data_IF_851345309107
#
_entry.id   IF_851345309107
#
_cell.length_a   1.000
_cell.length_b   1.000
_cell.length_c   1.000
_cell.angle_alpha   90.00
_cell.angle_beta   90.00
_cell.angle_gamma   90.00
#
_symmetry.space_group_name_H-M   'P 1'
#
loop_
_entity.id
_entity.type
_entity.pdbx_description
1 polymer ?
#
# COMPACT_ATOMS: atom_id res chain seq x y z
N UNK A 1 47.55 -19.31 36.04
CA UNK A 1 46.52 -18.81 36.68
C UNK A 1 47.40 -17.41 36.91
N UNK A 2 47.15 -15.88 36.17
CA UNK A 2 45.55 -15.45 35.87
C UNK A 2 45.89 -13.89 36.26
N UNK A 3 45.36 -12.89 35.50
CA UNK A 3 44.32 -11.55 35.82
C UNK A 3 45.38 -10.65 35.99
N UNK A 4 45.95 -9.20 35.70
CA UNK A 4 44.80 -8.42 34.61
C UNK A 4 46.12 -7.20 34.58
N UNK A 5 46.34 -7.06 33.42
CA UNK A 5 46.92 -5.40 33.39
C UNK A 5 45.73 -4.57 33.46
N UNK A 6 45.96 -3.02 33.39
CA UNK A 6 44.90 -2.10 33.52
C UNK A 6 45.83 -1.02 32.68
N UNK A 7 45.40 0.04 31.74
CA UNK A 7 45.74 1.04 31.23
C UNK A 7 44.27 1.69 30.10
N UNK A 8 44.03 2.50 29.93
CA UNK A 8 43.00 2.99 29.34
C UNK A 8 43.52 4.10 28.07
N UNK A 9 42.85 4.16 26.98
CA UNK A 9 42.43 5.31 25.91
C UNK A 9 41.75 5.45 25.86
N UNK A 10 40.82 6.74 25.44
CA UNK A 10 39.32 7.06 24.75
C UNK A 10 39.73 7.44 23.40
N UNK A 11 38.40 7.76 22.78
CA UNK A 11 38.14 8.94 21.73
C UNK A 11 38.38 7.65 20.05
N UNK A 12 37.28 7.24 19.42
CA UNK A 12 35.60 7.95 19.29
C UNK A 12 34.79 7.44 18.18
N UNK A 13 33.86 8.27 17.77
CA UNK A 13 32.96 7.66 16.76
C UNK A 13 32.23 6.82 16.66
N UNK A 14 30.70 6.78 17.25
CA UNK A 14 29.66 8.21 16.34
C UNK A 14 28.91 7.21 15.31
N UNK A 15 27.72 7.05 15.47
CA UNK A 15 26.82 6.07 14.60
C UNK A 15 25.66 5.59 15.35
N UNK A 16 25.06 6.18 16.35
CA UNK A 16 23.74 5.85 16.45
C UNK A 16 22.98 5.33 14.86
N UNK A 17 22.47 4.29 15.10
CA UNK A 17 21.40 3.78 14.19
C UNK A 17 20.27 4.18 15.28
N UNK A 18 19.63 5.31 15.42
CA UNK A 18 18.48 5.69 15.37
C UNK A 18 18.11 7.12 14.57
N UNK A 19 17.14 6.47 13.12
CA UNK A 19 16.69 7.31 12.14
C UNK A 19 16.27 5.90 11.22
N UNK A 20 15.05 5.55 11.12
CA UNK A 20 14.58 5.70 9.80
C UNK A 20 12.93 5.62 10.61
N UNK A 21 12.70 6.99 10.97
CA UNK A 21 11.36 7.35 10.63
C UNK A 21 10.34 6.02 10.45
N UNK A 22 9.52 6.51 12.06
CA UNK A 22 8.00 6.08 12.21
C UNK A 22 7.33 7.10 12.16
N UNK A 23 6.70 7.60 10.85
CA UNK A 23 5.83 8.32 10.13
C UNK A 23 4.47 7.53 10.65
N UNK A 24 4.05 7.48 11.74
CA UNK A 24 3.25 7.57 12.34
C UNK A 24 2.63 8.18 12.97
N UNK A 25 2.94 9.87 12.20
CA UNK A 25 1.81 10.86 13.06
C UNK A 25 0.20 10.94 12.10
N UNK A 26 -0.14 10.29 13.20
CA UNK A 26 -1.69 10.65 13.35
C UNK A 26 -2.42 11.78 11.78
N UNK A 27 -2.06 10.59 10.54
CA UNK A 27 -2.67 11.23 9.25
C UNK A 27 -4.24 10.77 9.39
N UNK A 28 -4.38 12.53 9.18
CA UNK A 28 -5.75 12.22 8.60
C UNK A 28 -6.45 11.15 7.79
N UNK A 29 -7.47 10.95 8.60
CA UNK A 29 -8.12 9.42 7.43
C UNK A 29 -8.90 10.52 6.21
N UNK A 30 -8.68 9.52 5.10
CA UNK A 30 -8.53 9.84 3.76
C UNK A 30 -10.12 10.26 3.84
N UNK A 31 -10.54 11.60 3.32
CA UNK A 31 -11.84 12.13 3.67
C UNK A 31 -12.99 11.25 2.32
N UNK A 32 -14.04 10.79 2.69
CA UNK A 32 -15.23 10.68 1.62
C UNK A 32 -15.46 11.37 0.62
N UNK A 33 -15.91 11.09 -0.61
CA UNK A 33 -16.36 12.04 -1.74
C UNK A 33 -15.28 12.82 -1.81
N UNK A 34 -14.04 12.81 -2.00
CA UNK A 34 -12.77 13.33 -2.29
C UNK A 34 -12.01 12.40 -3.09
N UNK A 35 -11.85 12.39 -4.52
CA UNK A 35 -10.51 11.86 -5.08
C UNK A 35 -9.54 11.35 -4.65
N UNK A 36 -9.72 10.10 -3.85
CA UNK A 36 -8.47 8.85 -3.07
C UNK A 36 -7.21 9.76 -4.02
N UNK A 37 -6.98 9.29 -4.94
CA UNK A 37 -5.49 9.73 -6.17
C UNK A 37 -5.19 11.14 -5.81
N UNK A 38 -6.07 12.58 -5.72
CA UNK A 38 -5.59 13.71 -5.24
C UNK A 38 -5.41 13.50 -4.26
N UNK A 39 -5.90 12.90 -2.45
CA UNK A 39 -5.49 13.26 -1.46
C UNK A 39 -3.71 12.39 -1.75
N UNK A 40 -3.60 11.13 -2.03
CA UNK A 40 -2.64 10.69 -2.17
C UNK A 40 -1.16 11.42 -3.14
N UNK A 41 -1.67 12.30 -3.82
CA UNK A 41 -0.90 13.00 -4.54
C UNK A 41 -0.51 14.19 -3.91
N UNK A 42 -1.57 15.09 -3.58
CA UNK A 42 -0.96 15.98 -2.29
C UNK A 42 -0.35 15.67 -0.74
N UNK A 43 -0.54 14.39 -0.63
CA UNK A 43 -0.13 14.27 0.82
C UNK A 43 1.48 13.53 0.76
N UNK A 44 1.68 12.89 -0.17
CA UNK A 44 3.17 12.34 -0.48
C UNK A 44 3.67 12.77 -1.53
N UNK A 45 3.63 14.00 -2.10
CA UNK A 45 4.23 14.98 -3.07
C UNK A 45 5.29 16.07 -2.57
N UNK A 46 5.58 15.64 -1.83
CA UNK A 46 6.60 16.43 -0.73
C UNK A 46 7.71 15.10 -0.73
N UNK A 47 6.94 13.89 -0.57
CA UNK A 47 7.81 12.34 0.28
C UNK A 47 9.04 12.53 -0.94
N UNK A 48 10.24 11.64 0.06
CA UNK A 48 11.93 11.25 -1.33
C UNK A 48 11.58 10.06 -1.16
N UNK A 49 10.43 9.28 0.05
CA UNK A 49 10.71 7.62 -0.35
C UNK A 49 10.54 7.12 -1.02
N UNK A 50 11.39 6.37 -1.88
CA UNK A 50 10.73 5.06 -3.09
C UNK A 50 9.29 4.41 -2.89
N UNK A 51 8.75 3.72 -1.41
CA UNK A 51 7.40 3.39 -1.27
C UNK A 51 6.27 3.94 -2.09
N UNK A 52 5.95 6.04 -1.41
CA UNK A 52 5.63 6.95 -1.82
C UNK A 52 5.85 7.03 -3.17
N UNK A 53 6.96 7.19 -4.26
CA UNK A 53 6.95 7.61 -5.28
C UNK A 53 6.00 6.31 -6.31
N UNK A 54 5.99 5.14 -6.13
CA UNK A 54 5.76 3.98 -6.34
C UNK A 54 4.18 4.18 -6.23
N UNK A 55 3.99 4.43 -4.95
CA UNK A 55 2.40 4.90 -4.41
C UNK A 55 1.75 5.48 -5.74
N UNK A 56 2.44 6.80 -5.66
CA UNK A 56 1.91 7.83 -6.29
C UNK A 56 1.88 7.54 -7.86
N UNK A 57 2.85 6.49 -8.53
CA UNK A 57 3.01 6.71 -10.19
C UNK A 57 1.61 5.69 -9.63
N UNK A 58 1.33 4.60 -9.15
CA UNK A 58 0.35 3.47 -9.39
C UNK A 58 -1.30 4.31 -8.89
N UNK A 59 -1.25 5.52 -8.00
CA UNK A 59 -2.30 6.03 -7.78
C UNK A 59 -2.82 7.76 -9.56
N UNK A 60 -1.49 7.78 -9.54
CA UNK A 60 -1.61 8.78 -11.25
C UNK A 60 -2.08 7.58 -12.06
N UNK A 61 -1.39 6.16 -12.56
CA UNK A 61 -2.10 5.56 -13.21
C UNK A 61 -3.39 4.68 -13.03
N UNK A 62 -3.94 4.80 -12.59
CA UNK A 62 -5.59 4.63 -11.84
C UNK A 62 -6.45 5.73 -12.08
N UNK A 63 -5.69 6.72 -12.14
CA UNK A 63 -6.92 8.01 -12.35
C UNK A 63 -6.46 7.96 -14.04
N UNK A 64 -5.62 7.75 -14.64
CA UNK A 64 -5.67 7.96 -16.03
C UNK A 64 -6.34 6.85 -16.30
N UNK A 65 -6.18 5.36 -16.09
CA UNK A 65 -7.33 4.23 -16.70
C UNK A 65 -8.44 4.80 -16.41
N UNK A 66 -9.17 5.33 -15.34
CA UNK A 66 -10.39 5.90 -15.22
C UNK A 66 -10.68 6.93 -16.27
N UNK A 67 -9.67 7.70 -15.77
CA UNK A 67 -10.20 8.92 -16.69
C UNK A 67 -10.70 8.57 -18.16
N UNK A 68 -9.49 7.66 -18.40
CA UNK A 68 -9.65 7.15 -20.00
C UNK A 68 -11.13 6.36 -20.49
N UNK A 69 -11.46 5.21 -19.30
CA UNK A 69 -12.73 4.54 -19.39
C UNK A 69 -13.69 5.58 -19.13
N UNK A 70 -13.64 6.65 -18.97
CA UNK A 70 -14.81 7.55 -18.90
C UNK A 70 -15.46 7.53 -17.55
N UNK A 71 -14.84 6.53 -16.17
CA UNK A 71 -15.47 6.39 -15.26
C UNK A 71 -14.87 7.89 -14.11
N UNK A 72 -16.20 8.25 -13.46
CA UNK A 72 -16.26 8.94 -11.89
C UNK A 72 -14.91 8.26 -11.16
N UNK A 73 -14.01 9.31 -10.90
CA UNK A 73 -12.64 9.12 -9.76
C UNK A 73 -13.82 8.58 -8.48
N UNK A 74 -14.16 7.69 -8.15
CA UNK A 74 -14.67 7.17 -7.10
C UNK A 74 -14.36 5.93 -6.61
N UNK A 75 -14.33 6.02 -5.03
CA UNK A 75 -13.37 4.88 -4.69
C UNK A 75 -13.63 3.06 -4.95
N UNK A 76 -15.27 2.99 -5.36
CA UNK A 76 -15.72 1.68 -5.97
C UNK A 76 -14.96 1.71 -7.38
N UNK A 77 -14.71 2.71 -7.77
CA UNK A 77 -14.36 2.84 -9.39
C UNK A 77 -12.47 2.54 -9.24
N UNK A 78 -12.24 3.26 -8.43
CA UNK A 78 -10.27 2.78 -8.22
C UNK A 78 -10.38 1.06 -7.34
N UNK A 79 -11.45 0.87 -6.82
CA UNK A 79 -11.50 -0.79 -5.81
C UNK A 79 -11.01 -1.75 -7.35
N UNK A 80 -12.33 -1.36 -8.36
CA UNK A 80 -12.62 -2.15 -9.28
C UNK A 80 -11.47 -2.48 -10.17
N UNK A 81 -10.65 -1.22 -10.43
CA UNK A 81 -9.85 -1.09 -11.64
C UNK A 81 -8.82 -1.94 -11.21
N UNK A 82 -8.17 -1.55 -9.94
CA UNK A 82 -7.27 -1.97 -9.36
C UNK A 82 -7.18 -3.84 -8.77
N UNK A 83 -8.00 -3.88 -8.38
CA UNK A 83 -8.40 -5.84 -8.71
C UNK A 83 -8.70 -6.10 -10.09
N UNK A 84 -9.12 -5.69 -10.93
CA UNK A 84 -8.79 -6.40 -12.37
C UNK A 84 -7.56 -5.64 -13.49
N UNK A 85 -6.71 -5.29 -12.27
CA UNK A 85 -5.35 -4.91 -12.48
C UNK A 85 -4.20 -5.85 -11.77
N UNK A 86 -4.72 -6.68 -10.73
CA UNK A 86 -4.30 -7.38 -10.17
C UNK A 86 -4.48 -8.55 -10.73
N UNK A 87 -5.72 -9.10 -11.49
CA UNK A 87 -6.27 -10.20 -11.84
C UNK A 87 -5.96 -10.39 -13.22
N UNK A 88 -5.67 -9.03 -14.48
CA UNK A 88 -4.84 -9.13 -15.57
C UNK A 88 -3.91 -10.17 -15.54
N UNK A 89 -3.89 -11.18 -16.84
CA UNK A 89 -2.80 -11.99 -17.19
C UNK A 89 -1.21 -10.60 -17.28
N UNK A 90 -1.27 -9.53 -17.55
CA UNK A 90 -0.39 -8.95 -17.52
C UNK A 90 0.35 -8.26 -16.21
N UNK A 91 -0.13 -8.93 -14.69
CA UNK A 91 0.14 -8.53 -13.68
C UNK A 91 1.49 -9.52 -13.47
N UNK A 92 1.75 -10.44 -14.28
CA UNK A 92 3.04 -11.29 -14.49
C UNK A 92 4.41 -10.28 -14.92
N UNK A 93 4.07 -8.99 -15.45
CA UNK A 93 4.69 -8.46 -15.86
C UNK A 93 4.81 -7.33 -15.19
N UNK A 94 4.41 -7.19 -14.21
CA UNK A 94 4.46 -5.67 -13.26
C UNK A 94 5.56 -6.26 -11.64
N UNK A 95 6.84 -5.22 -11.55
CA UNK A 95 7.41 -6.02 -10.33
C UNK A 95 7.21 -5.73 -9.10
N UNK A 96 7.73 -6.57 -8.23
CA UNK A 96 7.70 -6.64 -6.95
C UNK A 96 6.61 -5.12 -5.77
N UNK A 97 7.63 -3.88 -6.64
CA UNK A 97 7.35 -2.82 -6.05
C UNK A 97 6.64 -2.84 -6.64
N UNK A 98 5.78 -3.00 -7.82
CA UNK A 98 4.61 -2.21 -8.57
C UNK A 98 3.30 -3.31 -7.76
N UNK A 99 3.60 -4.07 -7.55
CA UNK A 99 2.30 -5.08 -6.92
C UNK A 99 2.13 -4.61 -5.24
N UNK A 100 3.98 -4.35 -4.64
CA UNK A 100 3.49 -3.88 -3.44
C UNK A 100 2.72 -2.49 -3.46
N UNK A 101 3.21 -1.47 -4.16
CA UNK A 101 2.27 -0.28 -4.68
C UNK A 101 0.86 -0.73 -4.58
N UNK A 102 -0.21 -1.19 -5.38
CA UNK A 102 -1.00 -1.62 -6.07
C UNK A 102 -1.83 -2.28 -4.41
N UNK A 103 -1.27 -3.15 -3.65
CA UNK A 103 -1.92 -3.44 -2.67
C UNK A 103 -2.00 -2.87 -1.24
N UNK A 104 -0.82 -1.56 -1.48
CA UNK A 104 -1.20 -0.41 -0.50
C UNK A 104 -2.19 0.12 -0.89
N UNK A 105 -2.56 0.85 -2.40
CA UNK A 105 -3.30 1.60 -2.71
C UNK A 105 -4.40 0.95 -2.77
N UNK A 106 -4.82 -0.54 -2.58
CA UNK A 106 -6.12 -1.29 -2.17
C UNK A 106 -6.33 -1.16 -1.27
N UNK A 107 -5.35 -1.04 -0.31
CA UNK A 107 -5.57 -1.29 1.65
C UNK A 107 -5.94 0.37 1.77
N UNK A 108 -5.72 1.45 1.28
CA UNK A 108 -5.88 2.78 1.06
C UNK A 108 -7.38 2.74 0.56
N UNK A 109 -7.68 2.24 -0.40
CA UNK A 109 -9.14 2.55 -1.11
C UNK A 109 -9.84 1.71 -0.66
N UNK A 110 -9.87 0.77 0.38
CA UNK A 110 -10.89 -0.11 0.84
C UNK A 110 -11.51 0.40 2.45
N UNK A 111 -10.78 1.35 2.60
CA UNK A 111 -10.78 2.59 4.11
C UNK A 111 -11.82 3.42 3.63
N UNK A 112 -11.85 3.76 2.02
CA UNK A 112 -12.68 5.20 1.93
C UNK A 112 -13.99 4.49 1.07
N UNK A 113 -13.92 3.40 0.80
CA UNK A 113 -15.44 2.53 0.04
C UNK A 113 -16.15 3.06 1.30
N UNK A 114 -17.55 3.18 0.78
CA UNK A 114 -18.70 3.05 2.01
C UNK A 114 -19.16 1.70 2.22
N UNK A 115 -19.47 1.20 3.64
CA UNK A 115 -20.06 -0.25 3.86
C UNK A 115 -21.12 -0.22 2.83
N UNK A 116 -21.13 -1.62 1.72
CA UNK A 116 -22.22 -1.95 1.17
C UNK A 116 -22.50 -0.99 -0.51
N UNK A 117 -21.22 -0.43 -0.19
CA UNK A 117 -20.31 0.27 -2.17
C UNK A 117 -19.95 -0.62 -2.70
N UNK A 118 -19.80 -1.95 -2.40
CA UNK A 118 -19.61 -3.02 -3.36
C UNK A 118 -20.28 -4.43 -3.03
N UNK A 119 -21.07 -4.69 -3.98
CA UNK A 119 -21.59 -6.10 -3.66
C UNK A 119 -21.12 -7.46 -3.45
N UNK A 120 -21.38 -7.80 -2.22
CA UNK A 120 -20.83 -9.43 -2.04
C UNK A 120 -20.23 -9.87 -2.63
N UNK A 121 -20.46 -10.50 -3.72
CA UNK A 121 -20.04 -11.57 -4.96
C UNK A 121 -18.75 -10.78 -5.60
N UNK A 122 -18.73 -9.43 -5.59
CA UNK A 122 -17.19 -8.68 -6.12
C UNK A 122 -16.50 -8.42 -5.59
N UNK A 123 -16.85 -8.48 -3.71
CA UNK A 123 -16.05 -8.00 -2.83
C UNK A 123 -15.66 -9.56 -2.59
N UNK A 124 -16.10 -10.95 -2.73
CA UNK A 124 -15.27 -11.87 -2.64
C UNK A 124 -14.55 -12.51 -3.97
N UNK A 125 -15.05 -11.97 -5.30
CA UNK A 125 -13.99 -12.30 -6.13
C UNK A 125 -12.66 -11.06 -6.39
N UNK A 126 -12.69 -9.95 -5.22
CA UNK A 126 -11.81 -9.16 -5.41
C UNK A 126 -10.91 -10.01 -4.08
N UNK A 127 -11.69 -10.87 -2.97
CA UNK A 127 -10.59 -11.35 -2.20
C UNK A 127 -9.91 -12.39 -2.78
N UNK A 128 -10.28 -12.95 -3.41
CA UNK A 128 -9.61 -14.64 -4.10
C UNK A 128 -8.72 -14.02 -5.09
N UNK A 129 -8.78 -12.95 -5.91
CA UNK A 129 -7.75 -12.33 -6.54
C UNK A 129 -6.55 -12.08 -5.70
N UNK A 130 -6.84 -10.92 -4.53
CA UNK A 130 -5.61 -10.48 -3.90
C UNK A 130 -5.06 -11.83 -3.17
N UNK A 131 -5.50 -12.61 -2.68
CA UNK A 131 -5.23 -13.66 -2.33
C UNK A 131 -4.32 -15.04 -3.38
N UNK A 132 -4.84 -14.70 -4.41
CA UNK A 132 -4.10 -15.41 -5.59
C UNK A 132 -2.50 -14.28 -5.95
N UNK A 133 -2.72 -13.32 -6.11
CA UNK A 133 -1.08 -12.44 -6.63
C UNK A 133 -0.52 -12.91 -4.63
N UNK A 134 -0.89 -12.81 -3.43
CA UNK A 134 -0.26 -13.14 -2.03
C UNK A 134 0.47 -14.17 -2.18
N UNK A 135 -0.37 -15.21 -2.81
CA UNK A 135 0.03 -16.55 -2.87
C UNK A 135 1.43 -16.35 -3.65
N UNK A 136 1.29 -15.72 -5.06
CA UNK A 136 2.17 -16.14 -6.07
C UNK A 136 3.56 -15.34 -5.75
N UNK A 137 3.65 -14.35 -4.97
CA UNK A 137 4.51 -13.36 -4.14
C UNK A 137 5.14 -14.10 -3.01
N UNK A 138 4.48 -14.93 -3.08
CA UNK A 138 5.04 -15.97 -1.58
C UNK A 138 4.96 -14.77 -0.15
N UNK A 139 4.04 -14.51 0.11
CA UNK A 139 3.68 -13.51 1.01
C UNK A 139 3.02 -14.54 2.31
N UNK A 140 3.74 -14.33 3.22
CA UNK A 140 3.03 -15.09 4.94
C UNK A 140 1.27 -15.12 5.47
N UNK A 141 1.06 -16.05 5.79
CA UNK A 141 -0.17 -16.48 6.17
C UNK A 141 -0.99 -14.67 6.78
N UNK A 142 0.24 -14.00 7.84
CA UNK A 142 -0.03 -13.15 8.65
C UNK A 142 -0.28 -11.62 7.79
N UNK A 143 0.11 -11.66 6.70
CA UNK A 143 -0.16 -10.58 5.48
C UNK A 143 -1.57 -10.83 4.74
N UNK A 144 -2.00 -11.80 4.64
CA UNK A 144 -3.53 -12.20 4.28
C UNK A 144 -4.56 -12.01 5.28
N UNK A 145 -4.16 -12.57 6.59
CA UNK A 145 -5.10 -11.84 8.05
C UNK A 145 -5.82 -10.05 7.61
N UNK A 146 -4.71 -9.55 7.74
CA UNK A 146 -5.17 -8.23 7.42
C UNK A 146 -5.80 -7.27 6.35
N UNK A 147 -5.64 -8.30 5.15
CA UNK A 147 -6.06 -8.14 4.09
C UNK A 147 -7.66 -8.27 3.79
N UNK A 148 -7.63 -9.86 4.73
CA UNK A 148 -9.44 -10.35 4.56
C UNK A 148 -10.12 -9.42 5.51
N UNK A 149 -9.84 -9.14 6.27
CA UNK A 149 -10.39 -8.40 7.57
C UNK A 149 -10.76 -7.26 7.11
N UNK A 150 -10.17 -6.22 6.41
CA UNK A 150 -10.54 -4.89 5.94
C UNK A 150 -11.83 -5.33 4.69
N UNK A 151 -11.77 -6.29 3.94
CA UNK A 151 -12.64 -6.61 3.08
C UNK A 151 -13.83 -7.32 3.41
N UNK A 152 -13.79 -7.90 4.11
CA UNK A 152 -15.05 -8.46 4.75
C UNK A 152 -16.25 -7.26 5.80
N UNK A 153 -15.25 -6.34 6.32
CA UNK A 153 -15.87 -5.08 6.67
C UNK A 153 -16.38 -4.04 5.98
N UNK A 154 -17.00 -4.31 4.28
CA UNK A 154 -17.29 -3.56 3.55
C UNK A 154 -18.21 -4.63 2.61
#
# INVERSE_FOLDING_TARGET
MGKKQTLNRTEDDNGNPNEIDNENEGEAPFKDGTDVCQQLMDRYSKSSAPQHRHLLATAAAMRSILSAESLPPSPTAYFATAISSLDDDSSTTLDAMAIGALRTFLSIVVTVVPKGGIASGKAKEAVEVVVRVAVKEGLGVASLRSGVKCLGDL
#
